data_IF_114482851597
#
_entry.id   IF_114482851597
#
_cell.length_a   1.000
_cell.length_b   1.000
_cell.length_c   1.000
_cell.angle_alpha   90.00
_cell.angle_beta   90.00
_cell.angle_gamma   90.00
#
_symmetry.space_group_name_H-M   'P 1'
#
loop_
_entity.id
_entity.type
_entity.pdbx_description
1 polymer ?
#
# COMPACT_ATOMS: atom_id res chain seq x y z
N UNK A 1 35.22 -53.44 5.15
CA UNK A 1 33.52 -53.70 4.91
C UNK A 1 32.80 -53.75 6.08
N UNK A 2 31.99 -52.95 6.35
CA UNK A 2 31.12 -52.00 5.17
C UNK A 2 31.09 -50.62 6.30
N UNK A 3 31.16 -49.47 5.62
CA UNK A 3 30.67 -48.13 6.05
C UNK A 3 29.84 -47.40 6.45
N UNK A 4 28.71 -48.09 7.71
CA UNK A 4 27.36 -47.88 7.72
C UNK A 4 27.18 -47.04 8.43
N UNK A 5 27.66 -45.89 9.27
CA UNK A 5 27.90 -44.92 9.84
C UNK A 5 27.69 -43.59 8.89
N UNK A 6 28.34 -43.85 8.26
CA UNK A 6 28.75 -42.45 6.90
C UNK A 6 27.23 -41.98 5.96
N UNK A 7 26.25 -43.23 6.18
CA UNK A 7 25.43 -43.06 5.41
C UNK A 7 23.69 -42.52 5.44
N UNK A 8 23.96 -42.75 7.50
CA UNK A 8 22.87 -41.68 8.12
C UNK A 8 23.30 -39.74 8.26
N UNK A 9 24.38 -39.89 8.01
CA UNK A 9 24.82 -38.42 7.95
C UNK A 9 23.97 -37.54 6.80
N UNK A 10 24.24 -38.38 5.44
CA UNK A 10 23.93 -37.57 4.42
C UNK A 10 22.06 -37.92 4.51
N UNK A 11 21.38 -38.03 4.96
CA UNK A 11 20.11 -38.19 4.86
C UNK A 11 19.34 -37.81 5.61
N UNK A 12 20.36 -36.78 6.70
CA UNK A 12 19.48 -35.74 7.48
C UNK A 12 19.55 -34.29 6.77
N UNK A 13 20.91 -33.96 5.74
CA UNK A 13 21.27 -33.13 5.56
C UNK A 13 20.46 -32.57 4.07
N UNK A 14 19.83 -33.45 3.34
CA UNK A 14 18.86 -33.64 2.27
C UNK A 14 17.46 -33.00 2.57
N UNK A 15 16.93 -33.26 3.58
CA UNK A 15 15.51 -32.60 4.32
C UNK A 15 15.52 -30.96 4.34
N UNK A 16 16.60 -29.98 4.64
CA UNK A 16 16.51 -28.90 4.71
C UNK A 16 16.85 -27.99 3.98
N UNK A 17 16.37 -28.50 2.32
CA UNK A 17 16.65 -27.99 1.36
C UNK A 17 15.78 -27.25 0.72
N UNK A 18 14.29 -27.79 1.15
CA UNK A 18 13.24 -27.79 0.45
C UNK A 18 12.11 -26.69 1.20
N UNK A 19 12.32 -25.93 1.71
CA UNK A 19 11.40 -24.67 2.21
C UNK A 19 12.13 -23.58 1.51
N UNK A 20 12.49 -23.38 0.99
CA UNK A 20 13.16 -21.82 -0.19
C UNK A 20 12.05 -22.02 -1.06
N UNK A 21 11.35 -22.61 -1.05
CA UNK A 21 10.41 -22.28 -2.25
C UNK A 21 8.63 -21.67 -1.56
N UNK A 22 9.02 -21.18 -0.90
CA UNK A 22 7.71 -20.12 -0.83
C UNK A 22 7.82 -19.15 -1.36
N UNK A 23 7.18 -19.57 -2.53
CA UNK A 23 6.79 -18.68 -3.62
C UNK A 23 6.14 -17.36 -3.03
N UNK A 24 6.95 -15.98 -3.13
CA UNK A 24 5.93 -14.96 -2.73
C UNK A 24 5.42 -14.94 -3.82
N UNK A 25 3.81 -15.30 -3.60
CA UNK A 25 2.62 -14.86 -4.31
C UNK A 25 2.83 -13.36 -4.57
N UNK A 26 2.90 -12.56 -6.03
CA UNK A 26 2.90 -11.38 -5.98
C UNK A 26 1.56 -10.51 -5.90
N UNK A 27 1.10 -10.14 -4.70
CA UNK A 27 -0.21 -9.97 -4.08
C UNK A 27 -0.37 -8.89 -5.28
N UNK A 28 -1.23 -8.77 -6.12
CA UNK A 28 -2.03 -7.36 -7.16
C UNK A 28 -2.33 -6.48 -6.04
N UNK A 29 -2.53 -5.50 -6.05
CA UNK A 29 -3.10 -4.24 -5.34
C UNK A 29 -4.88 -4.38 -5.71
N UNK A 30 -5.70 -5.23 -4.49
CA UNK A 30 -7.25 -5.18 -5.25
C UNK A 30 -8.04 -4.03 -4.29
N UNK A 31 -7.47 -3.34 -4.06
CA UNK A 31 -7.49 -1.96 -2.97
C UNK A 31 -7.55 -0.73 -3.61
N UNK A 32 -8.38 0.09 -3.08
CA UNK A 32 -8.47 1.39 -3.79
C UNK A 32 -8.19 2.78 -2.66
N UNK A 33 -7.52 2.87 -2.31
CA UNK A 33 -7.16 4.27 -1.31
C UNK A 33 -7.32 5.26 -1.80
N UNK A 34 -8.35 6.14 -0.90
CA UNK A 34 -7.92 7.69 -0.91
C UNK A 34 -7.52 8.64 -0.14
N UNK A 35 -6.31 9.21 -0.47
CA UNK A 35 -5.15 9.61 0.57
C UNK A 35 -5.46 11.57 0.69
N UNK A 36 -5.60 11.60 1.18
CA UNK A 36 -5.29 12.93 1.90
C UNK A 36 -3.81 13.74 1.59
N UNK A 37 -3.78 14.90 1.22
CA UNK A 37 -2.21 15.41 0.63
C UNK A 37 -2.22 16.65 1.07
N UNK A 38 -0.78 17.12 1.01
CA UNK A 38 -0.79 18.46 1.05
C UNK A 38 -0.18 18.61 -0.81
N UNK A 39 -0.14 19.58 -1.37
CA UNK A 39 0.38 19.44 -2.78
C UNK A 39 1.34 20.52 -2.53
N UNK A 40 2.53 20.38 -3.95
CA UNK A 40 3.60 21.26 -3.64
C UNK A 40 3.19 22.65 -3.38
N UNK A 41 2.27 23.22 -3.65
CA UNK A 41 2.07 24.87 -3.82
C UNK A 41 1.57 25.09 -2.40
N UNK A 42 1.04 24.05 -1.33
CA UNK A 42 0.79 24.04 -0.10
C UNK A 42 -0.85 23.56 0.04
N UNK A 43 -1.80 23.53 -1.29
CA UNK A 43 -2.90 23.36 -1.27
C UNK A 43 -3.63 21.93 -0.37
N UNK A 44 -4.74 21.61 0.25
CA UNK A 44 -4.72 20.63 0.80
C UNK A 44 -5.80 19.96 -1.06
N UNK A 45 -5.67 18.48 -0.91
CA UNK A 45 -5.76 17.31 -2.24
C UNK A 45 -6.38 16.44 -1.86
N UNK A 46 -6.65 15.38 -2.84
CA UNK A 46 -6.94 13.93 -3.06
C UNK A 46 -6.49 13.56 -3.69
N UNK A 47 -5.27 12.69 -3.62
CA UNK A 47 -5.30 11.19 -4.94
C UNK A 47 -5.81 10.08 -4.38
N UNK A 48 -5.99 9.20 -5.44
CA UNK A 48 -7.18 8.04 -5.65
C UNK A 48 -5.82 6.99 -5.79
N UNK A 49 -5.72 5.81 -5.37
CA UNK A 49 -4.33 5.10 -6.01
C UNK A 49 -5.09 3.68 -5.44
N UNK A 50 -4.52 2.75 -6.44
CA UNK A 50 -4.22 1.44 -6.41
C UNK A 50 -3.09 0.69 -5.29
N UNK A 51 -3.28 -0.07 -4.11
CA UNK A 51 -2.30 -0.35 -3.47
C UNK A 51 -2.88 -1.34 -2.45
N UNK A 52 -1.68 -2.17 -2.16
CA UNK A 52 -1.73 -3.00 -1.04
C UNK A 52 -2.26 -2.61 0.76
N UNK A 53 -1.74 -1.59 1.31
CA UNK A 53 -2.01 -1.10 2.25
C UNK A 53 -1.96 0.12 2.09
N UNK A 54 -2.75 0.96 3.34
CA UNK A 54 -2.80 2.22 3.57
C UNK A 54 -1.50 2.91 3.34
N UNK A 55 -0.34 2.26 4.13
CA UNK A 55 1.02 2.46 4.26
C UNK A 55 1.64 2.51 2.83
N UNK A 56 1.54 1.82 2.33
CA UNK A 56 2.34 1.45 0.59
C UNK A 56 1.51 2.74 0.02
N UNK A 57 0.23 2.89 -0.19
CA UNK A 57 -0.49 4.26 -0.80
C UNK A 57 -0.10 5.30 -0.19
N UNK A 58 0.24 5.39 0.97
CA UNK A 58 0.64 6.84 1.48
C UNK A 58 2.39 7.37 1.04
N UNK A 59 2.82 6.11 0.25
CA UNK A 59 4.12 6.31 -0.06
C UNK A 59 3.85 6.44 -1.70
N UNK A 60 3.32 5.82 -2.02
CA UNK A 60 2.70 5.82 -3.49
C UNK A 60 2.44 7.02 -4.09
N UNK A 61 1.24 7.72 -3.14
CA UNK A 61 0.73 9.10 -3.57
C UNK A 61 1.70 10.30 -3.65
N UNK A 62 2.55 10.40 -2.90
CA UNK A 62 3.77 11.20 -3.07
C UNK A 62 4.18 11.65 -5.07
N UNK A 63 4.37 13.00 -5.33
CA UNK A 63 4.82 13.34 -6.84
C UNK A 63 3.39 12.49 -7.67
N UNK A 64 2.34 11.96 -7.17
CA UNK A 64 1.12 12.24 -8.08
C UNK A 64 0.07 12.89 -8.03
N UNK A 65 -0.32 13.38 -9.41
CA UNK A 65 -1.58 14.39 -9.32
C UNK A 65 -2.82 13.90 -8.31
N UNK A 66 -3.23 15.42 -7.77
CA UNK A 66 -3.50 15.81 -6.87
C UNK A 66 -5.18 16.46 -7.15
N UNK A 67 -6.56 16.48 -7.13
CA UNK A 67 -7.40 16.82 -7.08
C UNK A 67 -7.42 17.95 -5.49
N UNK A 68 -7.67 19.21 -5.97
CA UNK A 68 -7.57 20.05 -4.45
C UNK A 68 -8.59 20.63 -4.19
N UNK A 69 -9.41 20.98 -3.19
CA UNK A 69 -10.25 21.69 -2.73
C UNK A 69 -10.65 22.29 -3.30
N UNK A 70 -10.56 23.22 -4.55
CA UNK A 70 -10.61 24.14 -5.48
C UNK A 70 -10.94 23.69 -6.57
N UNK A 71 -10.81 22.41 -6.80
CA UNK A 71 -10.91 21.90 -8.39
C UNK A 71 -9.46 21.80 -9.08
N UNK A 72 -8.67 22.84 -8.66
CA UNK A 72 -7.68 23.04 -9.58
C UNK A 72 -6.42 21.02 -9.28
N UNK A 73 -5.75 21.27 -10.04
CA UNK A 73 -4.35 19.93 -10.57
C UNK A 73 -3.59 20.19 -9.65
N UNK A 74 -2.67 19.36 -8.42
CA UNK A 74 -1.83 19.85 -8.17
C UNK A 74 -1.18 18.80 -7.40
N UNK A 75 0.77 18.55 -7.12
CA UNK A 75 1.03 17.26 -7.29
C UNK A 75 1.24 17.02 -5.59
N UNK A 76 1.07 16.45 -5.40
CA UNK A 76 1.01 15.58 -4.04
C UNK A 76 2.73 15.63 -3.42
N UNK A 77 2.71 16.99 -2.36
CA UNK A 77 4.26 17.02 -1.70
C UNK A 77 4.30 16.34 -0.49
N UNK A 78 3.44 15.90 0.26
CA UNK A 78 3.27 15.22 2.13
C UNK A 78 2.22 14.20 1.64
N UNK A 79 1.62 13.02 1.75
CA UNK A 79 0.67 12.24 3.25
C UNK A 79 0.38 12.97 4.15
N UNK A 80 -1.32 13.30 4.54
CA UNK A 80 -1.97 13.56 5.65
C UNK A 80 -2.48 12.18 6.18
N UNK A 81 -3.32 11.59 5.64
CA UNK A 81 -3.83 10.37 5.94
C UNK A 81 -4.45 9.49 4.22
N UNK A 82 -4.25 7.87 4.29
CA UNK A 82 -4.75 7.44 3.19
C UNK A 82 -5.61 6.72 3.93
N UNK A 83 -7.27 6.33 3.48
CA UNK A 83 -8.20 6.00 3.88
C UNK A 83 -8.66 4.39 2.53
N UNK A 84 -8.90 3.40 2.87
CA UNK A 84 -9.31 2.93 2.37
C UNK A 84 -10.97 2.66 1.70
N UNK A 85 -10.55 2.95 0.43
CA UNK A 85 -12.15 3.05 -0.10
C UNK A 85 -13.35 2.08 0.01
N UNK A 86 -14.56 2.16 0.81
CA UNK A 86 -15.41 1.12 1.03
C UNK A 86 -15.14 0.65 2.47
N UNK A 87 -14.11 1.01 3.15
CA UNK A 87 -13.85 0.41 4.71
C UNK A 87 -14.99 0.86 5.50
N UNK A 88 -16.07 1.57 5.11
CA UNK A 88 -16.26 2.79 6.19
C UNK A 88 -15.89 3.28 7.44
N UNK A 89 -14.59 3.45 6.76
CA UNK A 89 -13.48 4.30 7.65
C UNK A 89 -13.71 5.96 6.93
N UNK A 90 -13.37 7.10 7.39
CA UNK A 90 -13.32 8.33 6.84
C UNK A 90 -12.48 8.84 7.06
N UNK A 91 -11.75 10.48 6.58
CA UNK A 91 -10.77 11.10 6.92
C UNK A 91 -10.90 11.66 8.29
N UNK A 92 -10.23 11.87 8.83
CA UNK A 92 -10.08 12.68 10.23
C UNK A 92 -10.20 14.25 10.72
N UNK A 93 -9.64 14.80 9.35
CA UNK A 93 -10.16 16.15 8.86
C UNK A 93 -11.55 16.00 8.66
N UNK A 94 -13.36 16.55 9.36
CA UNK A 94 -14.17 16.23 8.62
C UNK A 94 -14.71 17.17 8.07
N UNK A 95 -13.71 18.38 7.89
CA UNK A 95 -14.08 19.65 6.72
C UNK A 95 -13.04 18.87 5.09
N UNK A 96 -12.08 17.80 4.78
CA UNK A 96 -12.09 17.46 3.94
C UNK A 96 -12.98 16.08 3.87
N UNK A 97 -13.41 15.24 4.53
CA UNK A 97 -14.38 14.40 4.63
C UNK A 97 -15.41 14.44 3.71
N UNK A 98 -16.16 15.27 4.35
CA UNK A 98 -17.17 16.41 3.40
C UNK A 98 -17.13 16.83 2.46
N UNK A 99 -15.88 16.96 2.26
CA UNK A 99 -15.87 17.96 0.61
C UNK A 99 -15.69 16.36 -0.44
N UNK A 100 -14.70 15.51 0.24
CA UNK A 100 -14.92 14.21 -0.44
C UNK A 100 -16.02 13.30 -0.50
N UNK A 101 -17.03 13.48 0.39
CA UNK A 101 -18.76 12.67 -0.21
C UNK A 101 -19.16 13.31 -0.93
N UNK A 102 -19.14 15.39 -1.16
CA UNK A 102 -19.42 15.52 -2.44
C UNK A 102 -18.83 15.14 -4.06
N UNK A 103 -17.57 14.73 -3.89
CA UNK A 103 -16.76 14.45 -4.99
C UNK A 103 -17.53 12.53 -5.49
N UNK A 104 -17.51 12.19 -4.81
CA UNK A 104 -18.60 10.55 -4.89
C UNK A 104 -19.68 11.06 -5.45
N UNK A 105 -20.30 11.43 -5.15
CA UNK A 105 -21.68 12.34 -5.39
C UNK A 105 -22.30 12.66 -7.24
#
# INVERSE_FOLDING_TARGET
MSNTRSKMLFAALALVATQALAEGERQWPDKVFDCQVVTVDGAQGLVSLQSLSAADAGKGAVGLPAVTLLGNKGYAARVIQCVEKGSGKGFRDSSFQAWVEKLDQ
#
